data_IF_507639994704
#
_entry.id   IF_507639994704
#
_cell.length_a   1.000
_cell.length_b   1.000
_cell.length_c   1.000
_cell.angle_alpha   90.00
_cell.angle_beta   90.00
_cell.angle_gamma   90.00
#
_symmetry.space_group_name_H-M   'P 1'
#
loop_
_entity.id
_entity.type
_entity.pdbx_description
1 polymer ?
#
# COMPACT_ATOMS: atom_id res chain seq x y z
N UNK A 1 -47.51 20.43 -14.44
CA UNK A 1 -45.97 20.36 -14.81
C UNK A 1 -45.05 20.38 -14.04
N UNK A 2 -45.51 19.36 -13.49
CA UNK A 2 -44.27 18.51 -12.46
C UNK A 2 -42.67 17.92 -12.62
N UNK A 3 -42.09 18.63 -12.35
CA UNK A 3 -40.83 18.77 -12.30
C UNK A 3 -40.09 17.32 -11.18
N UNK A 4 -40.47 16.45 -11.19
CA UNK A 4 -39.94 15.14 -10.18
C UNK A 4 -38.85 14.59 -10.54
N UNK A 5 -37.80 14.92 -9.72
CA UNK A 5 -36.67 14.37 -9.29
C UNK A 5 -35.73 13.60 -10.37
N UNK A 6 -35.24 13.66 -11.73
CA UNK A 6 -34.08 13.53 -11.91
C UNK A 6 -32.99 13.04 -11.11
N UNK A 7 -33.27 12.33 -9.79
CA UNK A 7 -32.24 12.02 -9.33
C UNK A 7 -31.25 10.84 -10.51
N UNK A 8 -30.23 11.26 -9.74
CA UNK A 8 -29.07 10.73 -10.87
C UNK A 8 -29.13 8.89 -10.52
N UNK A 9 -29.91 8.29 -11.34
CA UNK A 9 -29.67 6.70 -11.38
C UNK A 9 -28.80 5.95 -11.62
N UNK A 10 -27.80 5.66 -10.38
CA UNK A 10 -26.41 5.30 -11.14
C UNK A 10 -26.52 3.65 -11.36
N UNK A 11 -25.53 2.97 -12.36
CA UNK A 11 -25.79 1.80 -12.12
C UNK A 11 -26.45 0.67 -11.60
N UNK A 12 -25.64 0.71 -10.22
CA UNK A 12 -26.05 0.41 -8.63
C UNK A 12 -27.49 0.19 -8.21
N UNK A 13 -28.24 1.29 -8.89
CA UNK A 13 -29.52 1.68 -8.09
C UNK A 13 -30.21 1.03 -9.35
N UNK A 14 -30.37 0.65 -10.52
CA UNK A 14 -30.23 0.10 -11.59
C UNK A 14 -30.27 -1.64 -10.87
N UNK A 15 -29.28 -1.87 -10.86
CA UNK A 15 -28.97 -3.25 -9.86
C UNK A 15 -29.86 -3.61 -8.51
N UNK A 16 -29.92 -2.79 -7.77
CA UNK A 16 -30.86 -2.91 -6.61
C UNK A 16 -32.36 -2.99 -7.10
N UNK A 17 -32.73 -1.92 -7.37
CA UNK A 17 -34.55 -2.09 -8.37
C UNK A 17 -34.64 -3.60 -8.58
N UNK A 18 -34.05 -3.50 -9.87
CA UNK A 18 -33.59 -5.49 -10.46
C UNK A 18 -33.90 -6.20 -10.05
N UNK A 19 -33.10 -6.62 -8.74
CA UNK A 19 -33.12 -7.63 -7.70
C UNK A 19 -34.32 -7.49 -6.86
N UNK A 20 -34.51 -6.38 -6.67
CA UNK A 20 -35.65 -6.20 -5.64
C UNK A 20 -37.53 -6.32 -6.43
N UNK A 21 -37.24 -5.90 -7.79
CA UNK A 21 -38.34 -6.44 -8.35
C UNK A 21 -38.40 -7.53 -8.88
N UNK A 22 -37.77 -8.60 -9.14
CA UNK A 22 -37.52 -9.64 -9.60
C UNK A 22 -37.54 -10.85 -8.43
N UNK A 23 -36.74 -10.64 -7.46
CA UNK A 23 -36.53 -10.99 -5.74
C UNK A 23 -35.76 -12.08 -6.02
N UNK A 24 -35.21 -12.37 -7.17
CA UNK A 24 -34.34 -13.55 -7.72
C UNK A 24 -33.70 -13.37 -8.95
N UNK A 25 -32.38 -13.05 -9.57
CA UNK A 25 -31.97 -13.07 -11.05
C UNK A 25 -30.64 -13.49 -11.06
N UNK A 26 -30.76 -14.37 -12.32
CA UNK A 26 -29.12 -14.70 -12.10
C UNK A 26 -28.38 -13.20 -12.67
N UNK A 27 -27.12 -13.63 -12.50
CA UNK A 27 -25.65 -12.54 -12.94
C UNK A 27 -26.01 -12.43 -14.49
N UNK A 28 -25.72 -13.20 -15.64
CA UNK A 28 -26.03 -12.95 -16.57
C UNK A 28 -27.15 -12.55 -16.76
N UNK A 29 -28.76 -13.17 -16.48
CA UNK A 29 -29.71 -12.34 -16.63
C UNK A 29 -29.85 -10.95 -16.14
N UNK A 30 -29.32 -10.29 -15.30
CA UNK A 30 -28.80 -9.04 -14.24
C UNK A 30 -28.23 -8.23 -15.65
N UNK A 31 -26.96 -9.11 -16.28
CA UNK A 31 -26.24 -8.28 -17.06
C UNK A 31 -26.79 -7.81 -18.31
N UNK A 32 -27.44 -9.14 -19.26
CA UNK A 32 -28.32 -8.55 -20.36
C UNK A 32 -29.68 -7.21 -20.31
N UNK A 33 -30.27 -7.34 -18.55
CA UNK A 33 -31.34 -6.37 -18.45
C UNK A 33 -30.69 -5.10 -18.03
N UNK A 34 -29.58 -4.73 -17.72
CA UNK A 34 -28.84 -3.82 -17.53
C UNK A 34 -27.96 -3.16 -18.78
N UNK A 35 -27.38 -4.45 -19.60
CA UNK A 35 -26.07 -3.89 -20.79
C UNK A 35 -25.06 -3.81 -19.74
N UNK A 36 -25.02 -4.55 -19.12
CA UNK A 36 -23.78 -4.50 -18.11
C UNK A 36 -22.60 -5.25 -18.36
N UNK A 37 -21.30 -5.47 -18.41
CA UNK A 37 -20.99 -6.89 -18.50
C UNK A 37 -20.75 -7.11 -17.33
N UNK A 38 -21.18 -9.32 -17.07
CA UNK A 38 -21.41 -9.56 -15.75
C UNK A 38 -20.14 -9.24 -14.81
N UNK A 39 -18.91 -9.40 -14.61
CA UNK A 39 -17.84 -8.96 -13.88
C UNK A 39 -17.90 -7.82 -12.97
N UNK A 40 -18.64 -6.66 -13.78
CA UNK A 40 -18.69 -5.31 -12.55
C UNK A 40 -20.35 -5.67 -12.38
N UNK A 41 -21.47 -6.41 -12.96
CA UNK A 41 -22.63 -6.35 -11.78
C UNK A 41 -22.37 -7.29 -11.15
N UNK A 42 -20.80 -8.75 -10.88
CA UNK A 42 -20.41 -9.53 -10.04
C UNK A 42 -19.83 -8.12 -8.78
N UNK A 43 -18.62 -7.50 -9.26
CA UNK A 43 -17.96 -6.92 -8.42
C UNK A 43 -19.34 -6.19 -6.97
N UNK A 44 -20.01 -5.61 -7.79
CA UNK A 44 -21.61 -4.77 -7.10
C UNK A 44 -22.31 -5.37 -6.43
N UNK A 45 -22.09 -6.81 -6.67
CA UNK A 45 -23.05 -7.68 -6.06
C UNK A 45 -22.60 -8.25 -4.61
N UNK A 46 -21.18 -8.34 -4.80
CA UNK A 46 -20.26 -8.10 -3.68
C UNK A 46 -19.91 -7.35 -2.60
N UNK A 47 -20.35 -6.02 -3.22
CA UNK A 47 -20.64 -4.55 -2.40
C UNK A 47 -22.03 -5.00 -1.55
N UNK A 48 -22.93 -5.28 -2.19
CA UNK A 48 -24.29 -5.00 -1.99
C UNK A 48 -24.38 -6.34 -1.08
N UNK A 49 -23.75 -7.64 -0.86
CA UNK A 49 -23.93 -8.42 -0.46
C UNK A 49 -22.86 -8.40 1.03
N UNK A 50 -22.18 -7.33 1.19
CA UNK A 50 -21.61 -7.01 2.03
C UNK A 50 -22.31 -5.98 3.26
N UNK A 51 -22.93 -5.09 2.45
CA UNK A 51 -23.94 -4.36 3.03
C UNK A 51 -25.47 -4.62 3.30
N UNK A 52 -25.63 -6.14 3.21
CA UNK A 52 -26.41 -7.27 3.56
C UNK A 52 -28.03 -6.66 2.70
N UNK A 53 -27.69 -6.11 1.22
CA UNK A 53 -28.87 -5.92 0.40
C UNK A 53 -29.27 -6.97 -0.14
N UNK A 54 -28.61 -7.92 -0.78
CA UNK A 54 -28.57 -8.72 -1.20
C UNK A 54 -27.65 -9.93 -1.08
N UNK A 55 -27.95 -11.47 -1.44
CA UNK A 55 -27.19 -12.43 -1.10
C UNK A 55 -27.08 -13.14 -2.22
N UNK A 56 -26.01 -13.99 -2.25
CA UNK A 56 -25.60 -14.35 -3.72
C UNK A 56 -25.33 -16.06 -3.34
N UNK A 57 -26.67 -16.65 -4.28
CA UNK A 57 -26.51 -17.48 -3.75
C UNK A 57 -26.05 -18.46 -5.08
N UNK A 58 -25.19 -19.73 -4.92
CA UNK A 58 -24.67 -20.76 -5.95
C UNK A 58 -25.59 -21.73 -5.90
N UNK A 59 -26.28 -21.76 -6.78
CA UNK A 59 -26.97 -23.32 -7.03
C UNK A 59 -26.53 -23.50 -8.59
N UNK A 60 -25.72 -24.73 -8.65
CA UNK A 60 -25.05 -25.62 -9.50
C UNK A 60 -23.70 -24.57 -9.89
N UNK A 61 -23.69 -24.12 -11.25
CA UNK A 61 -22.23 -23.34 -11.94
C UNK A 61 -22.97 -21.99 -12.43
N UNK A 62 -24.39 -21.63 -11.75
CA UNK A 62 -24.76 -20.51 -11.47
C UNK A 62 -25.12 -19.09 -10.49
N UNK A 63 -24.79 -18.33 -10.27
CA UNK A 63 -25.10 -17.42 -9.25
C UNK A 63 -26.13 -16.60 -9.44
N UNK A 64 -27.05 -16.46 -8.38
CA UNK A 64 -28.27 -15.83 -8.62
C UNK A 64 -28.44 -14.55 -7.48
N UNK A 65 -28.59 -13.41 -7.87
CA UNK A 65 -28.77 -12.65 -6.80
C UNK A 65 -30.28 -12.75 -5.90
N UNK A 66 -29.86 -12.88 -5.08
CA UNK A 66 -31.53 -12.78 -4.28
C UNK A 66 -31.62 -12.02 -3.01
N UNK A 67 -32.88 -10.91 -3.01
CA UNK A 67 -33.27 -9.95 -2.42
C UNK A 67 -33.08 -10.39 -1.35
N UNK A 68 -32.01 -9.68 -0.40
CA UNK A 68 -32.15 -9.96 1.37
C UNK A 68 -32.63 -9.87 2.22
N UNK A 69 -33.55 -8.81 1.81
CA UNK A 69 -34.58 -8.13 2.44
C UNK A 69 -35.44 -8.71 3.88
N UNK A 70 -34.47 -7.84 5.08
CA UNK A 70 -35.19 -7.69 6.35
C UNK A 70 -34.51 -9.79 6.87
N UNK A 71 -33.99 -9.07 7.82
CA UNK A 71 -33.59 -9.60 9.12
C UNK A 71 -32.12 -9.60 9.72
N UNK A 72 -32.24 -7.90 10.00
CA UNK A 72 -31.12 -7.25 10.98
C UNK A 72 -31.99 -7.71 12.50
N UNK A 73 -31.69 -8.73 12.89
CA UNK A 73 -32.17 -8.77 14.60
C UNK A 73 -32.31 -7.79 15.24
N UNK A 74 -33.33 -7.31 15.50
CA UNK A 74 -33.85 -6.08 16.60
C UNK A 74 -32.57 -6.30 17.84
N UNK A 75 -32.32 -5.08 18.38
CA UNK A 75 -31.43 -5.63 20.05
C UNK A 75 -32.76 -5.63 20.34
N UNK A 76 -32.83 -7.14 21.57
CA UNK A 76 -33.51 -7.38 22.76
C UNK A 76 -34.35 -6.38 22.70
N UNK A 77 -33.82 -5.29 23.56
CA UNK A 77 -34.51 -3.63 24.17
C UNK A 77 -35.48 -3.18 23.27
N UNK A 78 -35.07 -2.99 21.69
CA UNK A 78 -35.41 -2.15 21.00
C UNK A 78 -36.73 -2.97 20.58
N UNK A 79 -36.81 -4.01 20.75
CA UNK A 79 -38.22 -5.11 20.49
C UNK A 79 -38.79 -5.20 22.05
N UNK A 80 -38.38 -4.71 23.01
CA UNK A 80 -39.38 -4.77 24.23
C UNK A 80 -39.93 -3.27 24.29
N UNK A 81 -39.52 -2.68 24.16
CA UNK A 81 -39.72 -1.17 23.82
C UNK A 81 -41.09 -1.07 22.91
N UNK A 82 -40.73 -1.43 21.48
CA UNK A 82 -42.01 -1.46 20.09
C UNK A 82 -42.83 -2.17 20.98
N UNK A 83 -42.69 -3.84 21.68
CA UNK A 83 -43.88 -4.22 21.78
C UNK A 83 -45.01 -2.96 23.31
N UNK A 84 -43.96 -2.86 24.05
CA UNK A 84 -44.83 -2.48 25.38
C UNK A 84 -45.53 -0.70 24.31
N UNK A 85 -44.77 -0.13 23.24
CA UNK A 85 -45.62 0.79 22.95
C UNK A 85 -46.95 0.19 22.10
N UNK A 86 -46.83 -0.97 21.48
CA UNK A 86 -48.04 -1.67 20.81
C UNK A 86 -49.14 -1.94 21.44
N UNK A 87 -48.92 -2.41 22.58
CA UNK A 87 -49.62 -2.91 23.76
C UNK A 87 -49.93 -1.22 24.33
N UNK A 88 -49.76 -0.54 24.42
CA UNK A 88 -50.14 0.79 24.93
C UNK A 88 -51.22 1.56 23.92
N UNK A 89 -50.57 1.29 22.69
CA UNK A 89 -51.43 2.07 21.44
C UNK A 89 -52.87 0.83 21.42
N UNK A 90 -52.98 -0.12 21.38
CA UNK A 90 -54.12 -1.33 21.88
C UNK A 90 -54.99 -1.09 22.72
N UNK A 91 -54.40 -0.86 24.26
CA UNK A 91 -54.85 -0.38 24.69
C UNK A 91 -55.80 0.82 24.96
N UNK A 92 -55.30 1.83 24.67
CA UNK A 92 -55.72 3.64 24.27
C UNK A 92 -56.44 3.16 23.49
N UNK A 93 -56.60 2.58 22.31
CA UNK A 93 -57.65 2.19 21.08
C UNK A 93 -59.20 1.25 21.71
N UNK A 94 -58.70 0.71 22.53
CA UNK A 94 -59.59 0.03 23.31
C UNK A 94 -60.34 0.44 24.79
N UNK A 95 -59.80 1.82 24.91
CA UNK A 95 -60.36 2.43 26.21
C UNK A 95 -60.91 3.53 25.20
N UNK A 96 -60.88 4.03 24.30
CA UNK A 96 -61.59 4.88 23.26
C UNK A 96 -62.46 4.00 22.72
N UNK A 97 -62.52 2.91 22.56
CA UNK A 97 -64.05 2.20 22.10
C UNK A 97 -65.09 2.29 23.27
N UNK A 98 -64.52 1.78 24.33
CA UNK A 98 -65.09 2.04 25.53
C UNK A 98 -65.87 3.26 25.71
N UNK A 99 -65.20 4.49 25.94
CA UNK A 99 -65.68 5.63 25.94
C UNK A 99 -67.18 5.67 25.06
N UNK A 100 -66.37 5.29 23.99
CA UNK A 100 -67.59 5.59 22.81
C UNK A 100 -68.68 4.74 23.20
N UNK A 101 -68.68 3.91 23.22
CA UNK A 101 -69.78 2.90 23.41
C UNK A 101 -70.35 3.26 24.79
N UNK A 102 -70.23 3.93 25.66
CA UNK A 102 -70.88 3.90 27.15
C UNK A 102 -70.98 5.75 26.91
N UNK A 103 -70.47 6.10 26.20
CA UNK A 103 -71.36 7.48 25.46
C UNK A 103 -72.73 7.35 24.51
N UNK A 104 -72.88 6.57 23.63
CA UNK A 104 -73.63 5.86 23.01
C UNK A 104 -74.89 4.92 23.84
N UNK A 105 -74.77 4.20 24.98
CA UNK A 105 -75.24 3.73 25.68
C UNK A 105 -76.22 4.99 27.01
N UNK A 106 -75.53 5.78 27.48
CA UNK A 106 -75.67 7.18 27.94
C UNK A 106 -77.03 7.42 27.01
N UNK A 107 -76.83 7.78 26.04
CA UNK A 107 -77.96 8.54 25.34
C UNK A 107 -79.32 7.47 25.54
N UNK A 108 -79.32 6.18 25.24
CA UNK A 108 -80.52 5.35 25.22
C UNK A 108 -80.93 5.25 26.70
N UNK A 109 -80.10 4.76 27.51
CA UNK A 109 -80.93 4.51 29.18
C UNK A 109 -81.70 5.29 29.60
N UNK A 110 -81.14 6.61 30.30
CA UNK A 110 -81.49 7.56 30.61
C UNK A 110 -81.75 7.04 32.47
N UNK A 111 -81.15 6.04 32.61
CA UNK A 111 -81.30 5.32 34.61
C UNK A 111 -79.80 4.79 34.59
N UNK A 112 -79.20 4.63 33.85
CA UNK A 112 -77.56 4.00 34.29
C UNK A 112 -76.43 4.72 34.79
N UNK A 113 -76.45 5.68 34.84
CA UNK A 113 -75.55 6.49 35.34
C UNK A 113 -74.45 6.23 36.41
N UNK A 114 -74.55 5.56 37.52
CA UNK A 114 -73.45 5.28 38.04
C UNK A 114 -72.54 4.16 37.86
N UNK A 115 -73.52 3.23 36.55
CA UNK A 115 -72.47 2.30 36.36
C UNK A 115 -71.04 2.98 35.46
N UNK A 116 -71.79 3.49 34.73
CA UNK A 116 -70.94 4.87 33.31
C UNK A 116 -69.87 5.72 34.64
N UNK A 117 -70.67 6.13 35.12
CA UNK A 117 -69.24 6.58 36.57
C UNK A 117 -67.80 5.97 36.90
N UNK A 118 -68.45 4.87 37.03
CA UNK A 118 -67.42 3.93 37.67
C UNK A 118 -66.68 3.51 36.53
N UNK A 119 -67.58 3.11 34.98
CA UNK A 119 -66.37 2.27 33.94
C UNK A 119 -65.46 3.73 33.62
N UNK A 120 -65.63 4.97 33.46
CA UNK A 120 -65.50 6.21 33.39
C UNK A 120 -64.20 6.31 34.02
N UNK A 121 -64.23 6.76 35.70
CA UNK A 121 -63.00 6.11 36.66
C UNK A 121 -62.14 5.24 36.50
N UNK A 122 -62.39 4.36 35.94
CA UNK A 122 -61.70 3.27 35.56
C UNK A 122 -60.60 3.50 34.26
N UNK A 123 -61.52 4.04 33.07
CA UNK A 123 -61.13 4.54 32.00
C UNK A 123 -59.53 5.90 32.42
N UNK A 124 -60.02 6.71 33.12
CA UNK A 124 -59.45 7.66 33.33
C UNK A 124 -57.86 7.12 34.99
N UNK A 125 -58.28 5.69 35.12
CA UNK A 125 -56.96 5.63 35.79
C UNK A 125 -56.17 4.94 34.93
N UNK A 126 -56.62 4.13 34.08
CA UNK A 126 -56.06 3.66 32.80
C UNK A 126 -55.30 4.49 32.14
N UNK A 127 -55.56 5.51 31.64
CA UNK A 127 -55.30 6.69 30.43
C UNK A 127 -54.13 7.44 31.34
N UNK A 128 -54.34 7.71 32.90
CA UNK A 128 -53.42 8.44 33.40
C UNK A 128 -52.20 7.17 33.67
N UNK A 129 -52.35 5.65 34.24
CA UNK A 129 -51.23 4.81 34.07
C UNK A 129 -50.72 5.00 32.86
N UNK A 130 -51.05 4.75 31.76
CA UNK A 130 -50.52 5.14 30.08
C UNK A 130 -49.72 6.15 29.76
N UNK A 131 -50.34 7.47 30.21
CA UNK A 131 -49.53 8.67 30.32
C UNK A 131 -48.35 8.67 31.48
N UNK A 132 -48.37 7.99 32.43
CA UNK A 132 -47.39 8.36 33.26
C UNK A 132 -46.43 7.05 32.63
N UNK A 133 -46.85 6.17 32.26
CA UNK A 133 -45.45 5.50 31.35
C UNK A 133 -44.93 5.95 30.49
N UNK A 134 -45.80 6.55 29.60
CA UNK A 134 -45.12 7.15 28.29
C UNK A 134 -44.26 8.67 28.28
N UNK A 135 -44.72 9.32 29.60
CA UNK A 135 -43.12 10.16 30.75
C UNK A 135 -42.56 9.67 30.69
N UNK A 136 -42.44 8.17 31.30
CA UNK A 136 -41.31 7.98 31.51
C UNK A 136 -40.43 7.35 30.48
N UNK A 137 -40.89 6.71 29.22
CA UNK A 137 -40.47 6.20 28.30
C UNK A 137 -39.96 7.42 27.31
N UNK A 138 -40.39 8.62 27.33
CA UNK A 138 -39.94 9.86 27.01
C UNK A 138 -38.52 9.98 27.69
N UNK A 139 -38.31 10.26 29.05
CA UNK A 139 -37.78 9.98 29.67
C UNK A 139 -36.30 9.53 29.06
N UNK A 140 -36.56 8.42 29.14
CA UNK A 140 -35.87 7.59 28.88
C UNK A 140 -35.16 7.64 27.40
N UNK A 141 -35.68 8.38 26.85
CA UNK A 141 -35.29 8.08 25.01
C UNK A 141 -34.81 9.15 25.48
N UNK A 142 -34.85 10.57 25.54
CA UNK A 142 -33.74 11.45 26.06
C UNK A 142 -33.03 11.63 26.58
N UNK A 143 -32.62 10.60 27.65
CA UNK A 143 -31.41 10.07 28.00
C UNK A 143 -30.39 9.32 27.28
N UNK A 144 -31.02 8.27 26.97
CA UNK A 144 -30.49 7.48 25.42
C UNK A 144 -29.91 8.19 24.25
N UNK A 145 -30.63 9.38 24.39
CA UNK A 145 -30.15 10.63 22.79
C UNK A 145 -28.96 11.09 23.32
N UNK A 146 -29.30 11.78 24.19
CA UNK A 146 -27.80 12.84 25.09
C UNK A 146 -26.38 11.46 25.22
N UNK A 147 -26.92 10.80 26.08
CA UNK A 147 -25.51 9.44 25.68
C UNK A 147 -25.33 9.28 24.39
N UNK A 148 -26.10 8.94 23.12
CA UNK A 148 -25.60 8.78 21.89
C UNK A 148 -24.89 10.04 21.72
N UNK A 149 -25.50 11.14 21.48
CA UNK A 149 -24.49 12.40 21.18
C UNK A 149 -23.39 12.36 21.77
N UNK A 150 -23.19 12.19 23.02
CA UNK A 150 -21.85 12.25 23.72
C UNK A 150 -21.09 10.80 22.91
N UNK A 151 -21.35 10.07 22.82
CA UNK A 151 -20.44 8.57 21.90
C UNK A 151 -20.56 9.30 20.46
N UNK A 152 -21.00 9.96 19.65
CA UNK A 152 -20.90 10.96 18.68
C UNK A 152 -20.10 11.86 18.51
N UNK A 153 -19.86 12.77 19.35
CA UNK A 153 -18.92 13.66 20.05
C UNK A 153 -17.46 13.26 20.20
N UNK A 154 -17.13 12.08 20.80
CA UNK A 154 -16.09 11.09 20.95
C UNK A 154 -15.84 10.40 20.20
N UNK A 155 -16.42 9.91 19.09
CA UNK A 155 -15.96 9.64 17.60
C UNK A 155 -15.40 10.70 16.96
N UNK A 156 -15.98 12.10 16.83
CA UNK A 156 -15.85 12.85 16.44
C UNK A 156 -14.77 13.04 16.30
N UNK A 157 -13.83 13.38 17.69
CA UNK A 157 -12.62 13.03 18.55
C UNK A 157 -11.64 12.85 18.26
N UNK A 158 -12.22 10.98 18.14
CA UNK A 158 -10.86 10.18 17.36
C UNK A 158 -10.71 10.39 16.24
N UNK A 159 -11.83 10.39 15.22
CA UNK A 159 -11.74 10.44 13.58
C UNK A 159 -10.83 11.76 13.64
N UNK A 160 -10.89 12.84 13.97
CA UNK A 160 -10.19 13.69 13.78
C UNK A 160 -8.45 13.58 14.30
N UNK A 161 -8.26 13.30 15.75
CA UNK A 161 -6.49 12.70 15.67
C UNK A 161 -6.18 11.49 15.04
N UNK A 162 -7.10 10.64 14.28
CA UNK A 162 -6.27 9.60 13.27
C UNK A 162 -6.12 10.64 12.32
N UNK A 163 -6.83 11.42 11.58
CA UNK A 163 -6.72 12.40 10.45
C UNK A 163 -5.73 12.82 10.53
N UNK A 164 -5.03 13.82 11.82
CA UNK A 164 -4.02 14.82 12.44
C UNK A 164 -2.66 13.50 12.05
N UNK A 165 -2.53 12.28 12.49
CA UNK A 165 -1.79 10.89 12.79
C UNK A 165 -1.38 10.70 11.37
N UNK A 166 -2.64 10.55 10.21
CA UNK A 166 -2.57 10.36 9.24
C UNK A 166 -1.15 11.35 8.11
N UNK A 167 -2.09 12.72 8.82
CA UNK A 167 -1.12 13.71 7.98
C UNK A 167 0.50 13.78 8.22
N UNK A 168 0.53 13.25 9.54
CA UNK A 168 1.84 13.41 9.99
C UNK A 168 2.74 12.04 9.29
N UNK A 169 1.91 11.08 8.75
CA UNK A 169 2.77 10.24 8.35
C UNK A 169 2.65 10.16 7.37
N UNK A 170 2.27 10.91 6.48
CA UNK A 170 1.92 10.77 4.67
C UNK A 170 2.86 12.29 4.77
N UNK A 171 3.11 13.07 5.49
CA UNK A 171 4.37 13.79 5.27
C UNK A 171 5.91 12.94 6.21
N UNK A 172 6.15 12.38 6.64
CA UNK A 172 7.28 11.87 6.73
C UNK A 172 7.54 10.56 5.80
N UNK A 173 6.62 10.14 5.12
CA UNK A 173 6.85 9.24 3.70
C UNK A 173 7.25 10.09 2.55
N UNK A 174 6.75 11.32 2.97
CA UNK A 174 7.16 12.37 1.33
C UNK A 174 8.82 12.23 2.03
N UNK A 175 8.80 12.45 3.11
CA UNK A 175 10.35 13.24 3.46
C UNK A 175 11.39 11.93 3.08
N UNK A 176 10.95 11.01 3.80
CA UNK A 176 11.80 9.71 3.22
C UNK A 176 11.69 9.31 2.02
N UNK A 177 10.92 9.35 0.97
CA UNK A 177 10.66 9.29 -0.37
C UNK A 177 11.47 10.01 -1.12
N UNK A 178 12.01 11.42 -0.37
CA UNK A 178 12.53 12.25 -1.45
C UNK A 178 14.22 11.98 -0.70
N UNK A 179 14.55 11.42 0.65
CA UNK A 179 15.62 11.58 1.21
C UNK A 179 16.29 9.78 -0.53
N UNK A 180 15.28 8.97 -0.44
CA UNK A 180 15.47 7.85 -0.97
C UNK A 180 15.85 8.44 -2.74
N UNK A 181 15.13 9.11 -2.84
CA UNK A 181 15.18 9.59 -4.59
C UNK A 181 16.91 10.28 -4.60
N UNK A 182 17.53 10.70 -3.47
CA UNK A 182 18.55 11.83 -3.61
C UNK A 182 19.47 10.29 -3.42
N UNK A 183 19.33 9.43 -2.50
CA UNK A 183 20.53 8.72 -2.27
C UNK A 183 20.46 7.32 -3.66
N UNK A 184 19.31 7.53 -4.16
CA UNK A 184 19.22 6.52 -5.72
C UNK A 184 20.67 7.26 -6.76
N UNK A 185 19.99 8.77 -6.67
CA UNK A 185 20.78 9.40 -7.20
C UNK A 185 21.92 9.67 -7.34
N UNK A 186 22.71 9.31 -5.98
CA UNK A 186 24.01 9.39 -5.94
C UNK A 186 24.35 7.67 -6.24
N UNK A 187 23.87 6.88 -5.88
CA UNK A 187 24.07 5.36 -6.21
C UNK A 187 24.33 5.50 -8.01
N UNK A 188 23.39 5.84 -8.37
CA UNK A 188 23.52 6.03 -9.97
C UNK A 188 24.69 6.51 -10.49
N UNK A 189 24.83 7.72 -9.46
CA UNK A 189 26.33 8.41 -10.02
C UNK A 189 27.19 7.69 -10.25
N UNK A 190 27.60 6.74 -8.78
CA UNK A 190 28.46 6.05 -8.11
C UNK A 190 29.05 4.85 -8.81
N UNK A 191 27.74 3.99 -9.39
CA UNK A 191 27.98 2.91 -10.61
C UNK A 191 28.19 3.81 -11.77
N UNK A 192 28.07 4.78 -12.13
CA UNK A 192 28.44 4.92 -13.53
C UNK A 192 30.08 5.53 -13.48
N UNK A 193 30.61 6.29 -12.49
CA UNK A 193 32.10 6.43 -12.18
C UNK A 193 32.65 4.81 -11.97
N UNK A 194 31.99 3.85 -11.79
CA UNK A 194 32.64 2.42 -10.47
C UNK A 194 32.87 1.93 -12.87
N UNK A 195 31.71 1.99 -13.19
CA UNK A 195 31.97 1.53 -14.87
C UNK A 195 33.29 2.15 -15.73
N UNK A 196 33.27 3.07 -15.53
CA UNK A 196 34.30 3.90 -16.63
C UNK A 196 35.82 3.71 -15.79
N UNK A 197 36.06 3.65 -14.59
CA UNK A 197 36.66 3.45 -14.13
C UNK A 197 37.22 1.36 -14.31
N UNK A 198 36.47 0.56 -14.70
CA UNK A 198 36.19 -0.60 -14.77
C UNK A 198 36.66 -0.60 -16.38
N UNK A 199 35.98 -0.02 -17.39
CA UNK A 199 36.65 0.05 -18.29
C UNK A 199 37.93 0.79 -18.87
N UNK A 200 38.31 1.79 -18.16
CA UNK A 200 39.78 2.29 -18.01
C UNK A 200 40.84 1.19 -17.89
N UNK A 201 40.71 0.55 -16.65
CA UNK A 201 41.49 -0.89 -15.89
C UNK A 201 41.37 -1.94 -17.04
N UNK A 202 39.92 -2.08 -17.72
CA UNK A 202 40.37 -3.46 -19.19
C UNK A 202 40.92 -2.64 -20.32
N UNK A 203 41.11 -1.42 -20.68
CA UNK A 203 41.94 -0.66 -21.87
C UNK A 203 43.52 -1.07 -21.42
N UNK A 204 43.71 -0.66 -19.97
CA UNK A 204 45.18 -0.56 -19.44
C UNK A 204 45.64 -2.36 -19.63
N UNK A 205 45.13 -3.12 -19.10
CA UNK A 205 45.28 -4.47 -19.42
C UNK A 205 45.65 -4.58 -21.00
N UNK A 206 44.51 -4.41 -21.75
CA UNK A 206 45.04 -5.24 -23.48
C UNK A 206 46.48 -3.79 -23.49
N UNK A 207 46.52 -2.66 -23.24
CA UNK A 207 47.83 -2.09 -23.57
C UNK A 207 49.08 -3.18 -22.91
N UNK A 208 48.95 -3.79 -21.30
CA UNK A 208 49.48 -4.29 -21.27
C UNK A 208 50.10 -5.76 -21.72
N UNK A 209 48.94 -6.18 -22.34
CA UNK A 209 48.92 -7.47 -22.90
C UNK A 209 49.78 -7.28 -24.07
N UNK A 210 49.44 -6.20 -25.25
CA UNK A 210 49.96 -5.57 -26.34
C UNK A 210 51.48 -5.46 -26.49
N UNK A 211 52.07 -4.91 -25.07
CA UNK A 211 52.93 -5.03 -24.68
C UNK A 211 54.13 -5.75 -24.31
N UNK A 212 53.32 -6.65 -23.67
CA UNK A 212 54.25 -8.01 -23.46
C UNK A 212 54.59 -8.95 -24.68
N UNK A 213 53.53 -8.92 -25.95
CA UNK A 213 54.08 -9.66 -26.88
C UNK A 213 54.94 -9.13 -27.69
N UNK A 214 54.91 -7.49 -27.85
CA UNK A 214 56.47 -6.72 -28.15
C UNK A 214 57.74 -7.33 -27.16
N UNK A 215 57.83 -7.34 -26.52
CA UNK A 215 58.82 -8.00 -25.90
C UNK A 215 59.17 -8.95 -25.90
N UNK A 216 58.47 -10.27 -25.82
CA UNK A 216 58.69 -11.50 -26.56
C UNK A 216 59.13 -11.12 -27.69
N UNK A 217 58.91 -10.87 -28.69
CA UNK A 217 59.18 -10.73 -30.12
C UNK A 217 60.55 -10.07 -30.12
N UNK A 218 60.99 -9.06 -29.37
CA UNK A 218 62.04 -8.81 -29.31
C UNK A 218 62.81 -9.70 -28.63
N UNK A 219 62.61 -10.16 -27.42
CA UNK A 219 63.29 -11.61 -27.06
C UNK A 219 63.79 -12.42 -27.81
N UNK A 220 62.86 -12.93 -28.54
CA UNK A 220 63.07 -14.24 -29.55
C UNK A 220 63.81 -13.68 -30.84
N UNK A 221 63.92 -12.15 -30.93
CA UNK A 221 65.16 -11.71 -32.10
C UNK A 221 66.15 -11.90 -31.68
N UNK A 222 67.03 -11.55 -30.59
CA UNK A 222 67.93 -11.37 -29.50
C UNK A 222 68.48 -12.57 -29.33
N UNK A 223 67.71 -13.55 -28.91
CA UNK A 223 68.01 -15.06 -29.20
C UNK A 223 68.18 -15.70 -30.67
N UNK A 224 67.69 -15.26 -31.49
CA UNK A 224 68.17 -15.58 -33.32
C UNK A 224 69.55 -15.12 -33.20
N UNK A 225 70.24 -13.69 -32.89
CA UNK A 225 70.90 -13.03 -32.81
C UNK A 225 72.19 -13.42 -32.42
N UNK A 226 72.15 -13.90 -31.43
CA UNK A 226 72.88 -14.46 -30.36
C UNK A 226 73.48 -15.77 -30.80
N UNK A 227 72.26 -16.90 -31.39
CA UNK A 227 72.67 -18.15 -31.98
C UNK A 227 73.60 -17.31 -33.24
N UNK A 228 73.38 -16.94 -34.28
CA UNK A 228 74.22 -16.34 -35.13
C UNK A 228 75.60 -16.08 -34.60
N UNK A 229 75.74 -15.12 -34.04
CA UNK A 229 77.04 -14.63 -33.33
C UNK A 229 77.92 -15.77 -32.53
N UNK A 230 77.25 -16.69 -32.25
CA UNK A 230 77.99 -17.99 -31.61
C UNK A 230 78.37 -19.11 -32.69
N UNK A 231 77.80 -18.81 -33.58
CA UNK A 231 77.79 -19.83 -35.04
C UNK A 231 78.98 -19.12 -35.32
N UNK A 232 79.11 -17.87 -35.19
CA UNK A 232 80.13 -16.58 -36.52
C UNK A 232 81.40 -17.42 -35.24
N UNK A 233 81.38 -17.07 -34.06
CA UNK A 233 82.66 -17.17 -33.37
C UNK A 233 83.01 -18.34 -33.35
N UNK A 234 82.28 -19.75 -33.44
CA UNK A 234 83.09 -21.28 -33.68
C UNK A 234 83.83 -21.01 -34.55
N UNK A 235 82.99 -20.31 -36.08
CA UNK A 235 83.78 -20.44 -37.39
C UNK A 235 85.35 -19.63 -37.35
N UNK A 236 85.53 -18.23 -36.72
CA UNK A 236 86.11 -17.56 -36.19
C UNK A 236 87.31 -18.51 -35.58
N UNK A 237 86.73 -19.04 -34.02
CA UNK A 237 87.60 -20.12 -33.30
C UNK A 237 88.04 -20.94 -34.64
N UNK A 238 87.93 -21.51 -35.29
CA UNK A 238 88.29 -22.57 -36.37
C UNK A 238 89.57 -21.87 -37.32
N UNK A 239 89.03 -20.48 -37.97
CA UNK A 239 90.09 -19.68 -38.85
C UNK A 239 90.92 -18.92 -38.05
N UNK A 240 91.09 -18.84 -36.85
CA UNK A 240 92.67 -18.30 -35.81
C UNK A 240 93.67 -18.42 -36.11
N UNK A 241 93.87 -19.75 -37.31
CA UNK A 241 94.72 -20.65 -37.25
C UNK A 241 95.65 -19.99 -38.58
N UNK A 242 94.99 -18.82 -39.49
CA UNK A 242 95.74 -17.90 -40.23
C UNK A 242 94.67 -16.40 -40.82
N UNK A 243 95.53 -15.34 -40.96
CA UNK A 243 95.51 -14.37 -41.77
C UNK A 243 93.89 -13.42 -41.32
N UNK A 244 93.55 -12.46 -40.81
CA UNK A 244 92.58 -11.82 -40.43
C UNK A 244 92.85 -9.88 -39.94
N UNK A 245 91.79 -9.59 -40.91
CA UNK A 245 91.50 -8.04 -40.43
C UNK A 245 90.72 -7.41 -41.03
N UNK A 246 89.97 -7.86 -41.99
CA UNK A 246 89.10 -7.79 -42.61
C UNK A 246 87.64 -8.62 -42.02
N UNK A 247 87.92 -9.73 -41.40
CA UNK A 247 86.70 -10.26 -40.62
C UNK A 247 86.72 -10.08 -39.24
N UNK A 248 87.86 -9.85 -38.49
CA UNK A 248 87.45 -8.81 -37.41
C UNK A 248 86.88 -7.93 -37.12
N UNK A 249 86.95 -6.54 -37.82
CA UNK A 249 86.17 -5.36 -38.33
C UNK A 249 84.72 -5.85 -38.58
N UNK A 250 84.13 -7.13 -39.72
CA UNK A 250 82.42 -7.27 -39.82
C UNK A 250 82.14 -7.90 -38.34
N UNK A 251 83.02 -8.27 -37.54
CA UNK A 251 82.72 -8.99 -36.39
C UNK A 251 82.82 -8.06 -35.23
N UNK A 252 83.14 -6.87 -35.06
CA UNK A 252 83.27 -5.79 -34.49
C UNK A 252 81.85 -4.70 -34.85
N UNK A 253 81.91 -4.43 -36.10
CA UNK A 253 80.59 -3.69 -36.54
C UNK A 253 78.80 -4.52 -35.55
N UNK A 254 79.30 -5.86 -36.33
CA UNK A 254 78.04 -6.74 -35.58
C UNK A 254 77.99 -6.61 -33.84
N UNK A 255 79.25 -6.37 -33.67
CA UNK A 255 78.99 -6.33 -31.47
C UNK A 255 78.33 -4.76 -31.35
N UNK A 256 79.46 -3.87 -32.58
CA UNK A 256 78.54 -2.63 -31.86
C UNK A 256 77.24 -2.32 -32.14
N UNK A 257 76.75 -3.48 -33.32
CA UNK A 257 74.96 -3.43 -33.56
C UNK A 257 74.38 -3.80 -32.74
N UNK A 258 74.50 -5.12 -31.89
CA UNK A 258 74.10 -5.33 -31.10
C UNK A 258 74.08 -4.60 -29.63
N UNK A 259 75.04 -4.14 -29.08
CA UNK A 259 75.04 -3.29 -28.31
C UNK A 259 74.70 -1.62 -28.66
N UNK A 260 74.25 -1.54 -29.66
CA UNK A 260 73.49 -0.59 -29.92
C UNK A 260 71.54 -0.96 -29.51
N UNK A 261 71.60 -2.47 -30.31
CA UNK A 261 69.80 -2.93 -30.22
C UNK A 261 69.68 -2.88 -28.80
N UNK A 262 71.02 -3.58 -27.72
CA UNK A 262 70.48 -3.99 -26.29
C UNK A 262 70.52 -2.58 -25.77
N UNK A 263 71.20 -1.67 -25.71
CA UNK A 263 71.04 -0.35 -25.25
C UNK A 263 69.60 0.46 -25.51
N UNK A 264 69.32 0.16 -26.74
CA UNK A 264 67.68 0.49 -27.35
C UNK A 264 66.58 -0.06 -26.67
N UNK A 265 67.11 -1.27 -26.78
CA UNK A 265 66.29 -2.53 -26.08
C UNK A 265 65.78 -2.03 -24.50
N UNK A 266 66.71 -1.84 -23.49
CA UNK A 266 66.89 -0.94 -22.25
C UNK A 266 66.73 0.21 -22.14
N UNK A 267 66.69 1.01 -22.77
CA UNK A 267 66.01 2.39 -22.89
C UNK A 267 64.44 2.27 -22.89
N UNK A 268 63.84 0.77 -24.15
CA UNK A 268 62.91 1.03 -23.84
C UNK A 268 61.86 -0.26 -23.01
N UNK A 269 62.26 -0.82 -22.06
CA UNK A 269 62.24 -1.71 -21.47
C UNK A 269 61.80 -0.54 -19.71
N UNK A 270 62.90 0.33 -19.94
CA UNK A 270 62.92 1.17 -18.17
C UNK A 270 61.62 2.24 -19.04
N UNK A 271 61.26 2.58 -20.14
CA UNK A 271 60.48 3.57 -20.75
C UNK A 271 58.92 2.62 -19.72
N UNK A 272 58.73 1.21 -20.23
CA UNK A 272 57.85 0.51 -20.30
C UNK A 272 57.48 0.46 -18.70
N UNK A 273 58.39 0.35 -17.73
CA UNK A 273 58.36 -0.22 -16.40
C UNK A 273 57.98 1.26 -15.81
N UNK A 274 58.42 1.83 -16.55
CA UNK A 274 57.25 3.87 -15.60
C UNK A 274 56.47 3.72 -15.92
N UNK A 275 55.77 4.04 -17.54
CA UNK A 275 54.64 3.71 -17.67
C UNK A 275 53.69 2.05 -16.78
N UNK A 276 54.02 1.31 -16.88
CA UNK A 276 53.97 0.42 -15.53
C UNK A 276 53.47 0.51 -14.02
N UNK A 277 55.01 1.31 -13.64
CA UNK A 277 54.48 1.92 -12.63
C UNK A 277 53.15 2.77 -12.08
N UNK A 278 53.26 3.90 -13.24
CA UNK A 278 52.42 5.20 -13.38
C UNK A 278 50.76 4.32 -13.19
N UNK A 279 50.75 3.24 -14.18
CA UNK A 279 49.36 2.58 -14.13
C UNK A 279 48.66 1.66 -12.98
N UNK A 280 50.23 1.21 -12.09
CA UNK A 280 49.66 0.48 -10.85
C UNK A 280 49.08 1.54 -9.59
N UNK A 281 50.13 2.22 -9.94
CA UNK A 281 49.85 3.77 -9.02
C UNK A 281 48.21 3.84 -9.58
N UNK A 282 48.03 4.48 -10.65
CA UNK A 282 46.17 4.50 -10.87
C UNK A 282 45.79 3.49 -10.18
N UNK A 283 45.64 2.22 -10.46
CA UNK A 283 45.28 0.98 -9.95
C UNK A 283 44.98 1.57 -8.42
N UNK A 284 45.96 1.76 -7.59
CA UNK A 284 45.72 1.93 -6.08
C UNK A 284 45.02 3.12 -5.40
N UNK A 285 45.13 4.18 -6.40
CA UNK A 285 44.45 5.52 -5.88
C UNK A 285 43.02 5.07 -6.24
N UNK A 286 42.57 4.67 -7.01
CA UNK A 286 41.10 4.04 -7.34
C UNK A 286 40.51 3.08 -6.54
N UNK A 287 41.57 2.29 -5.88
CA UNK A 287 41.28 1.08 -4.56
C UNK A 287 40.66 2.16 -3.44
N UNK A 288 41.64 2.48 -3.32
CA UNK A 288 41.04 3.70 -2.00
C UNK A 288 39.92 4.21 -2.41
N UNK A 289 39.79 4.52 -3.40
CA UNK A 289 38.26 5.32 -3.57
C UNK A 289 37.14 4.10 -3.30
N UNK A 290 37.44 3.09 -4.16
CA UNK A 290 36.47 2.37 -3.96
C UNK A 290 36.42 1.63 -2.35
N UNK A 291 37.38 1.53 -1.26
CA UNK A 291 37.61 1.24 0.26
C UNK A 291 36.77 2.24 0.70
N UNK A 292 36.53 4.14 0.14
CA UNK A 292 36.40 4.95 0.93
C UNK A 292 34.92 5.13 0.35
N UNK A 293 34.38 4.49 -1.01
CA UNK A 293 32.65 4.46 -1.21
C UNK A 293 32.21 3.14 -0.39
N UNK A 294 32.56 2.34 -0.09
CA UNK A 294 31.95 0.94 0.84
C UNK A 294 31.59 1.30 2.33
N UNK A 295 32.85 2.31 2.56
CA UNK A 295 32.67 2.95 3.96
C UNK A 295 31.65 4.26 4.18
N UNK A 296 31.46 4.29 3.11
CA UNK A 296 30.20 5.60 2.84
C UNK A 296 28.79 4.64 2.97
N UNK A 297 28.76 3.71 2.01
CA UNK A 297 27.53 2.88 1.83
C UNK A 297 27.75 1.65 3.18
N UNK A 298 27.81 2.18 4.30
CA UNK A 298 28.17 1.43 5.14
C UNK A 298 26.89 0.48 5.63
N UNK A 299 27.06 -0.52 6.05
CA UNK A 299 25.80 -1.42 7.06
C UNK A 299 24.83 -0.44 7.44
N UNK A 300 25.83 0.94 8.24
CA UNK A 300 25.10 1.48 9.44
C UNK A 300 23.76 2.75 8.49
N UNK A 301 23.86 2.99 7.20
CA UNK A 301 23.35 3.71 6.21
C UNK A 301 21.78 2.47 6.19
N UNK A 302 22.04 1.59 5.48
CA UNK A 302 21.42 0.51 5.16
C UNK A 302 20.24 -0.13 6.37
N UNK A 303 21.16 -0.52 7.42
CA UNK A 303 20.55 -0.86 8.78
C UNK A 303 20.21 0.38 9.63
N UNK A 304 20.06 1.42 9.07
CA UNK A 304 19.23 3.07 9.59
C UNK A 304 17.68 2.81 8.45
N UNK A 305 17.84 2.62 7.28
CA UNK A 305 16.97 2.84 6.38
C UNK A 305 16.10 1.56 6.78
N UNK A 306 16.48 0.58 7.00
CA UNK A 306 15.73 -0.87 7.50
C UNK A 306 15.29 -0.68 8.50
N UNK A 307 15.84 -0.01 9.56
CA UNK A 307 14.74 -0.09 10.94
C UNK A 307 13.80 1.53 10.84
N UNK A 308 13.82 2.42 9.92
CA UNK A 308 12.81 3.17 9.90
C UNK A 308 11.67 2.41 8.50
N UNK A 309 11.65 1.72 7.98
CA UNK A 309 10.91 1.00 7.21
C UNK A 309 10.17 0.00 8.44
N UNK A 310 11.38 -0.45 8.90
CA UNK A 310 10.23 -1.28 10.17
C UNK A 310 9.63 -0.29 11.00
N UNK A 311 10.36 0.36 11.56
CA UNK A 311 9.13 1.46 12.62
C UNK A 311 8.54 1.94 11.73
N UNK A 312 8.21 1.94 10.27
CA UNK A 312 7.10 2.49 9.41
C UNK A 312 5.98 1.01 9.55
N UNK A 313 6.34 -0.05 9.06
CA UNK A 313 5.63 -1.10 9.19
C UNK A 313 5.04 -1.03 10.60
N UNK A 314 5.55 -1.26 11.83
CA UNK A 314 4.82 -1.21 12.83
C UNK A 314 3.76 -0.26 13.06
N UNK A 315 4.16 1.15 12.43
CA UNK A 315 2.95 1.87 13.10
C UNK A 315 1.90 2.00 11.99
N UNK A 316 1.93 1.30 10.56
CA UNK A 316 0.64 0.93 9.82
C UNK A 316 -0.28 -0.31 10.02
N UNK A 317 0.75 -1.20 10.65
CA UNK A 317 -0.23 -2.37 11.48
C UNK A 317 -0.93 -1.66 12.45
N UNK A 318 -0.38 -1.04 13.22
CA UNK A 318 -1.47 -0.12 14.72
C UNK A 318 -2.61 0.62 13.88
N UNK A 319 -2.51 1.13 12.65
CA UNK A 319 -3.44 2.09 12.22
C UNK A 319 -4.41 1.65 11.47
N UNK A 320 -3.90 0.12 10.97
CA UNK A 320 -4.78 -0.82 10.54
C UNK A 320 -5.81 -1.48 11.58
N UNK A 321 -5.42 -2.03 12.56
CA UNK A 321 -6.32 -2.09 13.71
C UNK A 321 -6.92 -0.91 14.37
N UNK A 322 -6.63 0.35 14.70
CA UNK A 322 -7.88 1.07 14.86
C UNK A 322 -8.54 1.61 14.29
N UNK A 323 -8.40 1.22 12.97
CA UNK A 323 -9.21 1.64 12.09
C UNK A 323 -10.76 0.49 12.08
N UNK A 324 -9.91 -0.67 12.02
CA UNK A 324 -11.15 -2.23 12.28
C UNK A 324 -11.62 -1.74 13.39
N UNK A 325 -11.15 -1.47 14.57
CA UNK A 325 -12.20 -1.06 15.72
C UNK A 325 -12.72 0.06 15.97
N UNK A 326 -12.48 1.07 15.07
CA UNK A 326 -13.45 2.17 14.82
C UNK A 326 -14.63 1.61 13.91
N UNK A 327 -14.53 1.06 12.95
CA UNK A 327 -15.65 0.51 11.87
C UNK A 327 -16.34 -0.09 13.03
N UNK A 328 -15.89 -1.15 13.81
CA UNK A 328 -17.15 -2.19 14.80
C UNK A 328 -17.75 -1.01 15.57
N UNK A 329 -17.12 -0.10 15.97
CA UNK A 329 -17.54 1.06 16.88
C UNK A 329 -18.88 1.85 15.94
N UNK A 330 -18.36 2.23 15.35
CA UNK A 330 -19.50 2.77 14.19
C UNK A 330 -20.40 2.01 13.43
N UNK A 331 -20.08 0.33 13.32
CA UNK A 331 -21.50 0.04 13.21
C UNK A 331 -22.48 -0.63 14.27
N UNK A 332 -21.95 -0.34 15.76
CA UNK A 332 -22.57 -0.60 16.96
C UNK A 332 -23.51 0.58 17.07
N UNK A 333 -23.15 1.95 16.39
CA UNK A 333 -23.78 3.26 17.26
C UNK A 333 -24.67 3.10 16.31
N UNK A 334 -24.71 3.12 14.47
CA UNK A 334 -25.37 2.82 14.01
C UNK A 334 -26.48 1.86 13.83
N UNK A 335 -26.33 0.59 14.42
CA UNK A 335 -27.41 0.03 15.28
C UNK A 335 -28.51 0.50 16.26
N UNK A 336 -27.91 1.09 16.72
CA UNK A 336 -27.80 1.87 18.13
C UNK A 336 -29.30 3.06 17.91
N UNK A 337 -28.67 3.48 17.00
CA UNK A 337 -29.62 4.78 16.01
C UNK A 337 -30.66 4.67 15.40
N UNK A 338 -30.51 3.52 14.52
CA UNK A 338 -31.79 3.04 13.81
C UNK A 338 -32.65 2.07 14.89
N UNK A 339 -32.33 1.91 16.00
CA UNK A 339 -32.98 1.79 16.78
C UNK A 339 -33.81 2.66 17.66
N UNK A 340 -33.38 3.42 17.89
CA UNK A 340 -33.58 4.76 18.66
C UNK A 340 -34.74 5.94 17.57
N UNK A 341 -34.54 5.58 16.37
CA UNK A 341 -35.69 6.28 15.04
C UNK A 341 -36.94 6.18 15.28
N UNK A 342 -37.35 5.98 16.49
CA UNK A 342 -39.15 5.63 15.83
C UNK A 342 -39.58 7.08 17.07
N UNK A 343 -38.43 7.85 17.45
CA UNK A 343 -39.62 9.20 17.83
C UNK A 343 -38.22 10.54 17.79
N UNK A 344 -37.01 10.11 17.59
CA UNK A 344 -36.43 11.47 17.69
C UNK A 344 -37.05 12.24 15.95
N UNK A 345 -36.77 13.60 16.52
CA UNK A 345 -36.90 14.60 15.40
C UNK A 345 -36.16 14.33 14.02
N UNK A 346 -36.90 14.13 12.91
CA UNK A 346 -36.13 13.83 11.72
C UNK A 346 -34.88 14.61 11.69
N UNK A 347 -34.85 16.04 12.13
CA UNK A 347 -33.73 16.88 11.60
C UNK A 347 -32.09 16.42 12.80
N UNK A 348 -33.10 15.89 13.97
CA UNK A 348 -31.33 15.37 14.95
C UNK A 348 -30.97 13.91 14.51
N UNK A 349 -31.62 13.28 13.44
CA UNK A 349 -31.54 12.17 12.84
C UNK A 349 -30.77 12.35 11.41
N UNK A 350 -31.53 13.28 10.64
CA UNK A 350 -30.85 13.53 9.78
C UNK A 350 -29.17 14.05 9.84
N UNK A 351 -29.17 14.60 10.73
CA UNK A 351 -27.85 15.76 11.12
C UNK A 351 -26.74 14.34 11.43
N UNK A 352 -27.17 13.73 12.40
CA UNK A 352 -26.30 12.36 12.71
C UNK A 352 -26.26 11.52 11.48
N UNK A 353 -27.00 11.58 10.51
CA UNK A 353 -26.84 10.74 9.93
C UNK A 353 -25.91 10.73 8.83
N UNK A 354 -25.71 12.33 8.69
CA UNK A 354 -24.94 13.14 7.36
C UNK A 354 -23.39 12.92 8.03
N UNK A 355 -23.32 13.12 9.46
CA UNK A 355 -21.98 12.94 10.13
C UNK A 355 -21.24 11.84 9.78
N UNK A 356 -22.26 11.07 10.33
CA UNK A 356 -22.19 9.32 9.99
C UNK A 356 -21.12 9.04 8.67
N UNK A 357 -21.81 9.55 7.22
CA UNK A 357 -21.93 9.30 6.22
C UNK A 357 -20.34 10.43 5.86
N UNK A 358 -20.61 11.34 6.12
CA UNK A 358 -19.21 11.93 6.19
C UNK A 358 -17.71 11.24 7.12
N UNK A 359 -18.18 10.48 7.78
CA UNK A 359 -17.48 9.40 8.88
C UNK A 359 -16.57 8.27 8.14
N UNK A 360 -17.65 7.75 7.27
CA UNK A 360 -17.36 6.45 6.52
C UNK A 360 -16.46 6.86 5.17
N UNK A 361 -17.47 8.12 4.70
CA UNK A 361 -16.08 8.39 3.49
C UNK A 361 -14.52 8.91 3.90
N UNK A 362 -14.51 9.41 5.11
CA UNK A 362 -13.31 9.52 5.51
C UNK A 362 -12.66 8.49 5.99
N UNK A 363 -13.12 7.24 6.55
CA UNK A 363 -12.33 6.12 6.50
C UNK A 363 -12.07 5.13 5.29
N UNK A 364 -12.86 5.94 4.43
CA UNK A 364 -12.79 5.13 3.13
C UNK A 364 -11.41 5.59 2.54
N UNK A 365 -10.97 6.72 2.37
CA UNK A 365 -10.35 8.05 2.01
C UNK A 365 -8.83 6.80 2.71
N UNK A 366 -8.84 7.32 3.90
CA UNK A 366 -7.78 6.51 4.95
C UNK A 366 -7.64 5.21 4.23
N UNK A 367 -8.28 4.59 4.08
CA UNK A 367 -7.84 3.17 3.39
C UNK A 367 -7.67 2.98 2.26
N UNK A 368 -7.91 4.07 1.35
CA UNK A 368 -7.11 3.67 0.31
C UNK A 368 -5.56 4.34 0.20
N UNK A 369 -5.36 5.52 1.46
CA UNK A 369 -4.27 5.93 1.49
C UNK A 369 -2.96 4.77 2.09
N UNK A 370 -3.85 3.78 3.04
CA UNK A 370 -2.98 2.98 3.52
C UNK A 370 -2.58 2.01 2.68
N UNK A 371 -3.60 1.43 1.71
CA UNK A 371 -3.17 0.70 0.22
C UNK A 371 -2.41 0.98 -0.59
N UNK A 372 -2.04 2.43 -0.81
CA UNK A 372 -0.92 3.22 -1.64
C UNK A 372 0.06 3.14 -0.79
N UNK A 373 0.39 3.38 0.62
CA UNK A 373 1.23 3.04 1.50
C UNK A 373 1.83 1.63 1.39
N UNK A 374 1.22 0.89 1.22
CA UNK A 374 1.49 -0.85 0.73
C UNK A 374 2.00 -0.82 -0.13
N UNK A 375 1.46 -0.51 -1.26
CA UNK A 375 2.07 -1.01 -2.62
C UNK A 375 3.45 0.02 -2.36
N UNK A 376 3.79 0.98 -2.14
CA UNK A 376 4.95 1.66 -2.08
C UNK A 376 6.05 1.02 -1.20
N UNK A 377 5.63 0.40 -0.12
CA UNK A 377 6.54 -0.21 0.82
C UNK A 377 6.80 -1.23 0.19
N UNK A 378 5.91 -2.17 -0.65
CA UNK A 378 6.55 -3.73 -1.60
C UNK A 378 7.10 -3.35 -2.42
N UNK A 379 6.93 -1.64 -3.20
CA UNK A 379 8.57 -2.07 -3.90
C UNK A 379 9.43 -1.17 -3.38
N UNK A 380 10.09 -0.57 -2.17
CA UNK A 380 11.13 -0.20 -1.72
C UNK A 380 11.63 -1.74 -1.46
N UNK A 381 10.77 -3.00 -0.94
CA UNK A 381 11.33 -4.25 0.04
C UNK A 381 12.05 -4.58 -1.68
N UNK A 382 11.57 -4.59 -2.69
CA UNK A 382 12.15 -5.77 -4.22
C UNK A 382 13.12 -4.72 -4.34
N UNK A 383 13.29 -3.22 -4.13
CA UNK A 383 14.84 -2.69 -4.94
C UNK A 383 15.52 -2.62 -3.41
N UNK A 384 15.34 -3.14 -2.17
CA UNK A 384 16.63 -3.76 -1.48
C UNK A 384 16.73 -4.58 -1.94
N UNK A 385 15.58 -5.62 -1.91
CA UNK A 385 16.39 -7.05 -2.69
C UNK A 385 17.22 -6.99 -3.83
N UNK A 386 16.79 -6.18 -4.61
CA UNK A 386 17.94 -6.14 -6.31
C UNK A 386 19.46 -5.50 -5.76
N UNK A 387 19.32 -4.52 -4.84
CA UNK A 387 20.51 -4.21 -4.20
C UNK A 387 21.60 -5.56 -3.59
N UNK A 388 20.75 -6.31 -3.04
CA UNK A 388 21.59 -6.96 -1.78
C UNK A 388 21.98 -8.13 -3.13
N UNK A 389 21.27 -8.49 -4.40
CA UNK A 389 21.44 -9.74 -4.75
C UNK A 389 22.71 -9.32 -6.30
N UNK A 390 22.96 -8.08 -6.22
CA UNK A 390 23.80 -7.06 -6.78
C UNK A 390 25.24 -7.23 -5.71
N UNK A 391 25.00 -7.06 -4.67
CA UNK A 391 26.12 -7.29 -4.09
C UNK A 391 26.47 -8.56 -4.08
N UNK A 392 25.68 -9.22 -3.79
CA UNK A 392 26.19 -11.24 -3.54
C UNK A 392 26.55 -11.50 -5.18
N UNK A 393 26.32 -11.32 -6.20
CA UNK A 393 26.71 -11.66 -7.73
C UNK A 393 28.13 -10.99 -7.71
N UNK A 394 28.59 -10.26 -7.30
CA UNK A 394 29.97 -9.38 -7.47
C UNK A 394 30.71 -10.26 -6.04
N UNK A 395 30.69 -11.00 -5.45
CA UNK A 395 31.32 -12.11 -4.71
C UNK A 395 31.75 -13.40 -5.29
#
# INVERSE_FOLDING_TARGET
MTYVDSLISTGVDQLINLVYKNKRISLDQASKELGIAQKVIEEWARILEDEGIIRIDYQFTTSYLVWAGEVIAEPDKVKELREQRDSLLVEVEGLSNRVAGLLAESKESGKGVSSIVKDLASVSQGVKTAVDTLNEVKKESVVASQEATSMINELEGLISRIKERMDAYSAQLKSAESAYKKDAAVMESLISEYNDALKAVQESKKLLESQKEEIDDMLNSLAGKEKSIKERLETYTQLSTGKFDAEIKGVRDEFESVNSMYSSLNETLEKRLNEMRLALKTINDFSKDVETLESRISEDVIARRYNEIKNLTEMLAKLEDEEERLDKKLKLLMKELQAINIEVSPTAVKEVTSKMEEAKEKIKETKREVTLMEQKRQELIDLMKRLKEAKESKK
#
